data_IF_936538861414
#
_entry.id   IF_936538861414
#
_cell.length_a   1.000
_cell.length_b   1.000
_cell.length_c   1.000
_cell.angle_alpha   90.00
_cell.angle_beta   90.00
_cell.angle_gamma   90.00
#
_symmetry.space_group_name_H-M   'P 1'
#
loop_
_entity.id
_entity.type
_entity.pdbx_description
1 polymer ?
#
# COMPACT_ATOMS: atom_id res chain seq x y z
N UNK A 1 11.25 -0.51 23.15
CA UNK A 1 11.96 -1.42 22.07
C UNK A 1 11.09 -1.57 20.83
N UNK A 2 9.69 -2.00 20.89
CA UNK A 2 8.70 -2.22 19.71
C UNK A 2 8.93 -1.30 19.06
N UNK A 3 8.21 0.23 19.15
CA UNK A 3 8.16 1.53 18.66
C UNK A 3 9.14 1.68 17.64
N UNK A 4 10.50 1.49 18.20
CA UNK A 4 11.70 1.93 17.64
C UNK A 4 11.91 0.88 16.11
N UNK A 5 11.40 -0.30 16.37
CA UNK A 5 11.40 -1.40 15.28
C UNK A 5 10.49 -0.65 14.51
N UNK A 6 9.34 -0.55 14.59
CA UNK A 6 7.87 0.13 13.78
C UNK A 6 8.69 1.35 13.12
N UNK A 7 9.20 1.79 13.69
CA UNK A 7 9.63 3.42 12.79
C UNK A 7 10.67 2.80 12.06
N UNK A 8 11.79 2.17 12.45
CA UNK A 8 12.49 2.09 11.10
C UNK A 8 12.07 0.91 9.98
N UNK A 9 11.04 -0.16 10.40
CA UNK A 9 10.69 -1.21 9.48
C UNK A 9 9.43 -0.09 8.57
N UNK A 10 9.16 0.59 9.42
CA UNK A 10 8.00 1.47 8.13
C UNK A 10 8.66 2.47 7.14
N UNK A 11 9.98 3.38 8.07
CA UNK A 11 10.75 3.99 7.18
C UNK A 11 11.55 3.53 6.06
N UNK A 12 12.24 2.44 6.34
CA UNK A 12 12.62 1.27 5.16
C UNK A 12 11.37 0.80 4.57
N UNK A 13 9.81 0.52 4.44
CA UNK A 13 8.70 0.24 3.91
C UNK A 13 8.46 1.29 3.14
N UNK A 14 8.70 2.55 3.27
CA UNK A 14 7.94 2.97 2.34
C UNK A 14 8.62 4.21 1.44
N UNK A 15 10.12 5.06 2.69
CA UNK A 15 10.71 5.59 1.68
C UNK A 15 11.67 5.27 1.14
N UNK A 16 12.48 3.76 1.48
CA UNK A 16 13.81 3.36 0.76
C UNK A 16 13.16 2.39 -0.23
N UNK A 17 12.10 2.02 -0.51
CA UNK A 17 11.08 1.62 -1.30
C UNK A 17 10.97 2.69 -2.73
N UNK A 18 10.71 3.90 -2.32
CA UNK A 18 10.20 4.58 -3.14
C UNK A 18 11.63 5.17 -3.73
N UNK A 19 13.06 5.22 -3.27
CA UNK A 19 14.21 5.06 -3.74
C UNK A 19 15.01 4.59 -4.86
N UNK A 20 14.49 3.14 -4.34
CA UNK A 20 14.80 2.10 -5.42
C UNK A 20 13.69 1.81 -6.30
N UNK A 21 12.44 2.03 -5.97
CA UNK A 21 11.68 2.45 -7.48
C UNK A 21 11.89 3.03 -8.53
N UNK A 22 12.36 4.05 -8.10
CA UNK A 22 13.19 5.49 -8.65
C UNK A 22 14.30 5.07 -9.64
N UNK A 23 14.91 4.19 -8.90
CA UNK A 23 16.49 3.68 -9.87
C UNK A 23 15.78 2.17 -10.92
N UNK A 24 15.00 1.74 -10.14
CA UNK A 24 14.56 0.64 -11.18
C UNK A 24 13.34 1.18 -11.97
N UNK A 25 12.80 2.71 -11.76
CA UNK A 25 12.43 3.01 -12.96
C UNK A 25 12.30 3.18 -14.18
N UNK A 26 13.56 3.49 -14.55
CA UNK A 26 14.66 3.78 -15.43
C UNK A 26 15.25 2.01 -16.07
N UNK A 27 14.91 1.08 -15.76
CA UNK A 27 15.47 -0.15 -15.76
C UNK A 27 14.50 -1.19 -16.72
N UNK A 28 15.13 -1.83 -16.95
CA UNK A 28 13.92 -3.07 -17.97
C UNK A 28 12.09 -3.43 -17.37
N UNK A 29 12.60 -3.36 -15.65
CA UNK A 29 11.38 -3.38 -14.72
C UNK A 29 10.10 -2.82 -15.16
N UNK A 30 10.53 -1.52 -15.93
CA UNK A 30 9.23 -0.71 -16.56
C UNK A 30 8.65 -1.23 -17.20
N UNK A 31 8.96 -2.16 -18.24
CA UNK A 31 8.42 -2.71 -19.31
C UNK A 31 7.17 -3.75 -18.21
N UNK A 32 7.07 -4.34 -17.77
CA UNK A 32 6.42 -5.03 -16.94
C UNK A 32 5.58 -4.69 -15.39
N UNK A 33 5.51 -2.78 -15.83
CA UNK A 33 5.09 -2.93 -14.41
C UNK A 33 3.09 -3.46 -14.54
N UNK A 34 2.60 -3.68 -15.56
CA UNK A 34 1.32 -4.48 -15.31
C UNK A 34 1.48 -5.77 -14.60
N UNK A 35 2.32 -6.45 -14.77
CA UNK A 35 2.29 -7.79 -14.33
C UNK A 35 2.92 -7.41 -12.71
N UNK A 36 3.84 -6.28 -12.28
CA UNK A 36 4.32 -5.98 -11.02
C UNK A 36 3.04 -6.22 -10.11
N UNK A 37 1.88 -5.33 -10.86
CA UNK A 37 0.43 -5.18 -10.24
C UNK A 37 -0.33 -6.85 -9.59
N UNK A 38 -0.13 -7.58 -10.66
CA UNK A 38 -0.47 -8.95 -10.51
C UNK A 38 0.20 -9.80 -9.63
N UNK A 39 1.73 -9.55 -9.59
CA UNK A 39 2.54 -9.78 -8.09
C UNK A 39 2.75 -9.58 -6.82
N UNK A 40 2.56 -7.94 -6.66
CA UNK A 40 2.25 -7.43 -5.46
C UNK A 40 0.61 -8.07 -5.08
N UNK A 41 -0.63 -8.20 -5.49
CA UNK A 41 -1.07 -8.37 -5.12
C UNK A 41 -1.22 -10.08 -5.01
N UNK A 42 -0.89 -11.04 -5.51
CA UNK A 42 -0.59 -12.31 -5.14
C UNK A 42 0.00 -12.62 -3.86
N UNK A 43 1.44 -11.58 -3.65
CA UNK A 43 2.04 -11.80 -2.20
C UNK A 43 1.27 -11.42 -1.24
N UNK A 44 0.67 -10.17 -1.06
CA UNK A 44 -0.72 -9.23 -0.28
C UNK A 44 -1.35 -10.30 0.14
N UNK A 45 -2.34 -10.87 -1.17
CA UNK A 45 -3.17 -12.24 -0.73
C UNK A 45 -2.40 -13.20 0.06
N UNK A 46 -2.11 -13.72 -0.46
CA UNK A 46 -0.98 -14.85 0.47
C UNK A 46 -0.42 -14.49 1.68
N UNK A 47 0.06 -13.71 1.70
CA UNK A 47 0.26 -13.75 3.17
C UNK A 47 -0.64 -12.86 4.39
N UNK A 48 -2.11 -12.14 3.97
CA UNK A 48 -3.12 -12.08 4.67
C UNK A 48 -3.60 -13.74 4.46
N UNK A 49 -3.67 -14.75 3.71
CA UNK A 49 -4.48 -16.19 4.39
C UNK A 49 -4.15 -16.92 4.75
N UNK A 50 -2.45 -17.01 4.80
CA UNK A 50 -1.89 -17.70 5.31
C UNK A 50 -1.12 -17.77 6.43
N UNK A 51 -0.91 -16.38 6.57
CA UNK A 51 -0.11 -15.73 7.98
C UNK A 51 -0.66 -14.61 9.14
N UNK A 52 -1.07 -14.04 8.23
CA UNK A 52 -2.06 -12.45 9.44
C UNK A 52 -3.56 -13.57 9.75
N UNK A 53 -4.53 -13.70 9.01
CA UNK A 53 -5.55 -14.31 9.22
C UNK A 53 -5.54 -15.40 10.48
N UNK A 54 -4.90 -16.75 10.25
CA UNK A 54 -4.45 -17.78 10.64
C UNK A 54 -4.11 -17.31 12.02
N UNK A 55 -3.57 -16.60 12.17
CA UNK A 55 -2.44 -16.18 13.55
C UNK A 55 -3.87 -15.02 14.05
N UNK A 56 -4.60 -14.21 13.39
CA UNK A 56 -5.88 -13.95 14.27
C UNK A 56 -6.52 -14.44 14.74
N UNK A 57 -6.63 -15.66 14.26
CA UNK A 57 -7.84 -16.52 14.83
C UNK A 57 -6.81 -17.44 16.18
N UNK A 58 -5.47 -18.20 15.85
CA UNK A 58 -4.91 -18.04 16.91
C UNK A 58 -4.82 -17.32 18.06
N UNK A 59 -4.67 -16.06 17.66
CA UNK A 59 -4.80 -14.76 19.36
C UNK A 59 -6.12 -14.91 19.77
N UNK A 60 -7.52 -15.79 19.57
CA UNK A 60 -8.28 -15.84 20.09
C UNK A 60 -9.52 -15.19 19.60
N UNK A 61 -9.13 -14.50 18.31
CA UNK A 61 -10.42 -14.28 17.08
C UNK A 61 -11.31 -15.74 16.68
N UNK A 62 -12.73 -15.33 17.59
CA UNK A 62 -13.58 -16.21 16.80
C UNK A 62 -13.59 -16.57 15.00
N UNK A 63 -13.87 -17.76 14.81
CA UNK A 63 -13.76 -17.80 13.17
C UNK A 63 -14.54 -16.63 12.40
N UNK A 64 -15.80 -16.89 12.89
CA UNK A 64 -16.71 -16.30 12.70
C UNK A 64 -17.17 -14.77 12.25
N UNK A 65 -15.84 -14.19 13.04
CA UNK A 65 -15.95 -12.78 13.44
C UNK A 65 -14.69 -12.56 12.42
N UNK A 66 -13.75 -13.06 12.22
CA UNK A 66 -12.76 -13.57 11.14
C UNK A 66 -12.95 -13.17 9.96
N UNK A 67 -13.78 -13.97 9.47
CA UNK A 67 -14.31 -14.20 8.16
C UNK A 67 -15.84 -13.26 7.57
N UNK A 68 -16.32 -12.46 8.54
CA UNK A 68 -16.95 -11.20 8.62
C UNK A 68 -15.94 -10.37 8.56
N UNK A 69 -14.69 -9.89 9.49
CA UNK A 69 -14.75 -8.61 9.08
C UNK A 69 -13.43 -8.57 7.64
N UNK A 70 -13.02 -10.27 7.26
CA UNK A 70 -12.43 -10.28 5.53
C UNK A 70 -13.54 -9.76 4.56
N UNK A 71 -14.87 -10.32 5.07
CA UNK A 71 -15.48 -10.06 3.65
C UNK A 71 -16.25 -8.42 3.87
N UNK A 72 -16.09 -7.71 5.42
CA UNK A 72 -16.40 -6.40 5.41
C UNK A 72 -15.27 -5.99 4.33
N UNK A 73 -13.97 -5.65 4.79
CA UNK A 73 -12.97 -5.65 3.83
C UNK A 73 -13.18 -5.53 2.42
N UNK A 74 -13.18 -6.70 1.91
CA UNK A 74 -13.48 -7.29 0.73
C UNK A 74 -14.39 -6.01 0.15
N UNK A 75 -15.63 -6.22 0.78
CA UNK A 75 -16.92 -5.01 0.02
C UNK A 75 -16.67 -3.63 0.56
N UNK A 76 -15.71 -3.35 1.20
CA UNK A 76 -15.10 -1.69 1.46
C UNK A 76 -14.50 -1.79 0.34
N UNK A 77 -13.36 -2.65 0.25
CA UNK A 77 -12.42 -2.21 -0.96
C UNK A 77 -13.34 -2.01 -2.63
N UNK A 78 -14.32 -3.18 -2.73
CA UNK A 78 -15.44 -3.06 -3.91
C UNK A 78 -15.97 -2.21 -3.85
N UNK A 79 -16.69 -1.28 -3.12
CA UNK A 79 -17.65 -0.12 -3.13
C UNK A 79 -16.36 1.06 -3.28
N UNK A 80 -15.41 1.56 -2.85
CA UNK A 80 -14.53 2.01 -2.90
C UNK A 80 -13.67 2.08 -4.80
N UNK A 81 -13.61 1.20 -4.68
CA UNK A 81 -13.26 0.55 -6.31
C UNK A 81 -14.44 1.20 -7.32
N UNK A 82 -15.79 1.05 -6.98
CA UNK A 82 -16.92 1.90 -7.50
C UNK A 82 -17.29 3.06 -7.96
N UNK A 83 -17.09 3.43 -6.65
CA UNK A 83 -17.52 5.18 -6.09
C UNK A 83 -16.13 5.68 -7.11
N UNK A 84 -15.03 5.41 -6.88
CA UNK A 84 -13.99 5.56 -7.69
C UNK A 84 -14.23 5.92 -9.16
N UNK A 85 -14.19 4.60 -9.72
CA UNK A 85 -14.76 4.55 -11.00
C UNK A 85 -16.27 5.60 -11.15
N UNK A 86 -16.93 5.69 -10.82
CA UNK A 86 -18.44 6.82 -10.36
C UNK A 86 -17.97 8.04 -10.80
N UNK A 87 -16.63 8.41 -10.25
CA UNK A 87 -16.58 9.96 -10.24
C UNK A 87 -15.78 10.17 -11.36
N UNK A 88 -14.98 9.28 -12.57
CA UNK A 88 -14.31 9.49 -13.73
C UNK A 88 -15.00 9.55 -14.49
N UNK A 89 -16.65 9.05 -14.92
CA UNK A 89 -17.76 9.52 -15.62
C UNK A 89 -18.11 10.63 -15.38
N UNK A 90 -18.30 11.53 -14.51
CA UNK A 90 -18.55 12.69 -14.25
C UNK A 90 -17.71 13.65 -14.70
N UNK A 91 -16.57 13.14 -14.77
CA UNK A 91 -15.96 14.82 -14.86
C UNK A 91 -15.21 14.58 -16.25
N UNK A 92 -15.71 13.66 -17.11
CA UNK A 92 -15.53 13.23 -19.14
C UNK A 92 -16.67 14.34 -19.61
N UNK A 93 -17.84 14.81 -18.61
CA UNK A 93 -19.29 15.51 -19.17
C UNK A 93 -18.93 16.84 -18.77
N UNK A 94 -17.80 17.67 -17.86
CA UNK A 94 -17.60 18.77 -17.89
C UNK A 94 -15.94 18.98 -18.85
N UNK A 95 -16.09 20.06 -19.99
CA UNK A 95 -14.56 19.97 -20.78
C UNK A 95 -13.22 20.57 -20.54
N UNK A 96 -12.76 20.28 -18.82
CA UNK A 96 -11.65 20.93 -18.20
C UNK A 96 -10.66 20.28 -18.38
N UNK A 97 -9.43 20.39 -19.16
CA UNK A 97 -8.33 20.01 -19.74
C UNK A 97 -7.05 19.15 -18.44
N UNK A 98 -7.56 18.65 -17.23
CA UNK A 98 -6.99 18.59 -15.99
C UNK A 98 -6.83 17.14 -15.69
N UNK A 99 -5.74 16.57 -16.54
CA UNK A 99 -5.17 15.12 -16.00
C UNK A 99 -4.94 15.11 -14.11
N UNK A 100 -5.72 15.87 -13.66
CA UNK A 100 -5.42 16.18 -12.37
C UNK A 100 -6.35 14.76 -11.54
N UNK A 101 -7.49 14.53 -11.90
CA UNK A 101 -7.92 13.37 -11.16
C UNK A 101 -7.30 12.27 -11.27
N UNK A 102 -6.72 11.68 -12.01
CA UNK A 102 -5.79 10.41 -11.94
C UNK A 102 -4.46 10.56 -11.02
N UNK A 103 -3.76 11.47 -11.50
CA UNK A 103 -2.97 11.86 -10.13
C UNK A 103 -3.30 11.69 -8.97
N UNK A 104 -4.50 12.26 -8.31
CA UNK A 104 -4.62 12.64 -6.80
C UNK A 104 -5.34 11.36 -7.04
N UNK A 105 -5.92 10.53 -7.03
CA UNK A 105 -6.83 9.19 -7.12
C UNK A 105 -5.45 8.01 -6.44
N UNK A 106 -4.40 8.31 -7.71
CA UNK A 106 -3.29 7.01 -6.95
C UNK A 106 -2.21 7.72 -5.69
N UNK A 107 -2.44 9.20 -5.22
CA UNK A 107 -1.94 9.40 -4.80
C UNK A 107 -2.52 9.08 -3.46
N UNK A 108 -3.86 9.36 -2.89
CA UNK A 108 -4.47 9.08 -2.18
C UNK A 108 -4.78 7.63 -2.13
N UNK A 109 -5.13 6.94 -3.08
CA UNK A 109 -5.34 5.44 -3.02
C UNK A 109 -4.21 4.86 -2.70
N UNK A 110 -2.63 5.07 -2.97
CA UNK A 110 -1.22 4.58 -2.53
C UNK A 110 -1.49 4.89 -1.15
N UNK A 111 -1.10 6.45 -0.47
CA UNK A 111 -0.98 6.72 0.37
C UNK A 111 -2.35 5.98 2.06
N UNK A 112 -3.38 5.91 1.54
CA UNK A 112 -3.89 4.78 2.19
C UNK A 112 -3.95 3.27 2.15
N UNK A 113 -3.38 2.73 0.92
CA UNK A 113 -2.26 1.61 0.95
C UNK A 113 -1.32 1.51 1.87
N UNK A 114 -0.76 2.16 2.00
CA UNK A 114 0.65 2.35 2.48
C UNK A 114 0.37 2.21 4.50
N UNK A 115 -0.75 3.31 4.53
CA UNK A 115 -0.52 3.60 6.01
C UNK A 115 -1.84 2.11 6.65
N UNK A 116 -2.46 1.12 5.82
CA UNK A 116 -3.17 0.07 6.23
C UNK A 116 -1.48 -0.84 6.38
N UNK A 117 -0.39 -0.64 5.44
CA UNK A 117 0.30 -1.81 6.17
C UNK A 117 1.57 -1.50 6.74
N UNK A 118 1.68 -0.28 7.28
CA UNK A 118 2.18 0.14 8.49
C UNK A 118 1.39 0.21 9.88
N UNK A 119 0.16 0.10 9.65
CA UNK A 119 -0.72 -0.60 10.52
C UNK A 119 -0.66 -2.00 11.25
N UNK A 120 -0.54 -2.92 9.72
CA UNK A 120 -0.70 -4.32 9.87
C UNK A 120 1.12 -4.41 10.60
N UNK A 121 2.34 -3.62 9.92
CA UNK A 121 3.72 -3.83 10.27
C UNK A 121 3.67 -3.65 12.12
N UNK A 122 2.83 -2.52 12.32
CA UNK A 122 2.58 -2.19 14.42
C UNK A 122 2.20 -3.61 14.79
N UNK A 123 0.94 -3.98 14.26
CA UNK A 123 -0.11 -4.94 14.86
C UNK A 123 1.09 -6.20 14.84
N UNK A 124 1.86 -6.55 13.73
CA UNK A 124 2.92 -7.93 14.16
C UNK A 124 4.09 -7.47 14.66
N UNK A 125 4.71 -6.49 15.04
CA UNK A 125 5.43 -6.56 16.22
C UNK A 125 4.86 -6.41 17.23
N UNK A 126 3.81 -6.03 17.77
CA UNK A 126 3.48 -6.11 19.22
C UNK A 126 3.12 -7.52 19.22
N UNK A 127 2.46 -8.23 18.36
CA UNK A 127 2.37 -9.63 18.36
C UNK A 127 3.49 -10.77 18.74
N UNK A 128 4.76 -10.18 18.02
CA UNK A 128 6.02 -10.91 18.25
C UNK A 128 6.99 -9.98 16.94
N UNK A 129 8.34 -10.13 17.54
CA UNK A 129 9.31 -9.39 17.05
C UNK A 129 9.73 -10.23 15.73
N UNK A 130 9.63 -11.86 15.51
CA UNK A 130 10.09 -12.03 14.66
C UNK A 130 8.88 -12.10 13.02
N UNK A 131 7.34 -12.33 13.44
CA UNK A 131 6.29 -11.87 12.80
C UNK A 131 6.36 -10.41 12.45
N UNK A 132 6.58 -9.10 13.06
CA UNK A 132 6.56 -7.66 13.03
C UNK A 132 7.64 -7.95 11.67
N UNK A 133 8.84 -8.35 11.77
CA UNK A 133 10.27 -8.23 10.85
C UNK A 133 9.84 -9.16 9.48
N UNK A 134 9.04 -10.75 9.52
CA UNK A 134 8.63 -11.25 8.28
C UNK A 134 7.58 -10.01 7.72
N UNK A 135 6.75 -9.96 8.09
CA UNK A 135 5.76 -9.03 7.85
C UNK A 135 5.70 -7.53 7.23
N UNK A 136 7.37 -6.60 7.94
CA UNK A 136 7.79 -5.57 7.21
C UNK A 136 8.73 -5.84 5.55
N UNK A 137 9.28 -7.14 5.80
CA UNK A 137 9.89 -7.77 4.61
C UNK A 137 9.17 -8.19 3.67
N UNK A 138 7.97 -8.83 3.99
CA UNK A 138 6.33 -8.87 2.68
C UNK A 138 6.07 -8.04 2.33
N UNK A 139 5.66 -6.56 2.87
CA UNK A 139 5.63 -5.28 2.41
C UNK A 139 6.73 -4.94 1.74
N UNK A 140 7.77 -4.56 2.28
CA UNK A 140 8.90 -4.42 1.04
C UNK A 140 9.09 -4.63 0.06
N UNK A 141 8.56 -6.41 -0.38
CA UNK A 141 8.61 -7.06 -1.30
C UNK A 141 7.52 -6.41 -2.41
N UNK A 142 6.48 -6.00 -1.67
CA UNK A 142 5.57 -5.52 -2.59
C UNK A 142 4.86 -4.19 -2.84
N UNK A 143 5.99 -3.67 -2.25
CA UNK A 143 5.98 -2.15 -2.37
C UNK A 143 7.03 -1.63 -3.60
N UNK A 144 7.99 -2.27 -3.86
CA UNK A 144 8.96 -2.09 -4.53
C UNK A 144 7.72 -2.02 -6.43
N UNK A 145 7.68 -2.99 -6.49
CA UNK A 145 6.05 -3.63 -7.64
C UNK A 145 5.84 -2.70 -7.70
N UNK A 146 4.51 -2.18 -6.54
CA UNK A 146 3.99 -1.24 -6.58
C UNK A 146 4.27 0.53 -7.04
N UNK A 147 5.14 1.01 -6.48
CA UNK A 147 5.63 2.27 -6.74
C UNK A 147 6.33 2.53 -7.69
N UNK A 148 6.94 1.38 -8.21
CA UNK A 148 7.24 1.62 -9.99
C UNK A 148 5.99 1.76 -10.74
N UNK A 149 5.23 1.05 -10.34
CA UNK A 149 3.60 1.28 -11.22
C UNK A 149 3.43 2.77 -11.15
N UNK A 150 3.22 2.89 -9.60
CA UNK A 150 2.34 4.20 -9.28
C UNK A 150 3.29 5.13 -10.11
N UNK A 151 4.75 5.13 -10.20
CA UNK A 151 5.57 6.42 -10.84
C UNK A 151 5.41 5.99 -12.28
N UNK A 152 4.97 5.17 -13.16
CA UNK A 152 5.05 5.02 -14.26
C UNK A 152 3.72 5.59 -14.68
N UNK A 153 2.16 5.47 -14.07
CA UNK A 153 0.97 5.98 -14.14
C UNK A 153 1.24 7.59 -14.06
N UNK A 154 1.79 7.88 -13.12
CA UNK A 154 2.00 9.20 -12.83
C UNK A 154 2.74 9.93 -13.78
N UNK A 155 4.12 9.28 -14.26
CA UNK A 155 4.69 9.56 -15.91
C UNK A 155 3.53 9.76 -17.15
N UNK A 156 3.42 8.78 -17.35
CA UNK A 156 1.95 8.80 -18.50
C UNK A 156 1.14 9.71 -18.27
N UNK A 157 0.54 10.04 -17.04
CA UNK A 157 -0.46 11.34 -17.05
C UNK A 157 0.43 12.62 -17.33
N UNK A 158 1.81 12.59 -17.41
CA UNK A 158 2.30 14.17 -17.34
C UNK A 158 2.96 14.72 -16.73
N UNK A 159 2.72 14.05 -15.12
CA UNK A 159 3.44 14.73 -14.09
C UNK A 159 5.11 14.41 -14.60
N UNK A 160 6.02 15.67 -13.96
CA UNK A 160 7.33 15.41 -14.17
C UNK A 160 8.18 14.41 -13.51
N UNK A 161 9.32 13.83 -13.62
CA UNK A 161 9.68 13.33 -12.64
C UNK A 161 9.71 13.38 -11.35
N UNK A 162 10.94 14.52 -11.23
CA UNK A 162 10.90 15.11 -9.55
C UNK A 162 9.69 15.10 -8.91
N UNK A 163 8.64 15.86 -9.56
CA UNK A 163 6.95 15.70 -8.88
C UNK A 163 6.32 14.31 -8.74
N UNK A 164 6.61 13.55 -9.52
CA UNK A 164 6.17 11.90 -9.28
C UNK A 164 7.09 11.26 -8.18
N UNK A 165 7.99 11.93 -8.46
CA UNK A 165 8.85 10.97 -6.96
C UNK A 165 8.33 11.58 -5.69
N UNK A 166 8.32 12.40 -5.49
CA UNK A 166 7.69 13.42 -4.25
C UNK A 166 6.56 13.20 -3.77
N UNK A 167 5.53 12.74 -4.87
CA UNK A 167 3.94 12.22 -4.43
C UNK A 167 4.20 10.69 -4.18
N UNK A 168 4.68 10.01 -4.61
CA UNK A 168 5.03 8.72 -4.43
C UNK A 168 5.70 8.78 -2.94
N UNK A 169 7.04 9.29 -2.76
CA UNK A 169 7.80 9.35 -1.32
C UNK A 169 6.51 9.93 -0.36
N UNK A 170 6.29 11.12 -0.55
CA UNK A 170 4.52 11.54 0.51
C UNK A 170 3.45 10.46 0.56
N UNK A 171 3.46 9.93 -0.35
CA UNK A 171 2.47 8.90 0.10
C UNK A 171 2.94 7.54 0.62
N UNK A 172 4.09 7.33 0.40
CA UNK A 172 4.79 6.26 1.26
C UNK A 172 5.09 6.52 2.75
N UNK A 173 5.24 7.45 3.06
CA UNK A 173 5.15 8.44 4.26
C UNK A 173 3.79 8.14 5.55
N UNK A 174 2.90 7.55 4.47
CA UNK A 174 1.87 7.30 5.28
C UNK A 174 1.85 6.33 6.32
N UNK A 175 2.64 4.99 5.71
CA UNK A 175 2.99 3.80 6.13
C UNK A 175 3.54 4.19 7.62
N UNK A 176 4.45 5.03 7.95
CA UNK A 176 5.45 5.86 9.26
C UNK A 176 4.06 5.91 9.98
N UNK A 177 3.03 6.79 9.59
CA UNK A 177 1.78 7.22 10.00
C UNK A 177 1.27 6.58 10.53
N UNK A 178 0.86 4.97 9.73
CA UNK A 178 0.09 3.84 10.25
C UNK A 178 0.74 3.32 11.36
N UNK A 179 1.99 3.18 11.16
CA UNK A 179 2.75 2.33 11.98
C UNK A 179 2.53 3.06 13.39
N UNK A 180 3.24 4.24 13.76
CA UNK A 180 3.01 5.21 14.71
C UNK A 180 1.51 4.82 15.51
N UNK A 181 0.82 5.01 14.50
CA UNK A 181 -0.69 5.31 15.32
C UNK A 181 -1.55 3.98 15.31
N UNK A 182 -1.04 2.87 14.53
CA UNK A 182 -1.19 1.45 15.17
C UNK A 182 -0.76 1.00 16.29
N UNK A 183 0.54 1.83 16.37
CA UNK A 183 1.51 1.53 17.53
C UNK A 183 0.58 1.94 19.04
N UNK A 184 -0.12 3.03 18.95
CA UNK A 184 -0.83 4.17 19.64
C UNK A 184 -2.33 3.05 20.08
N UNK A 185 -2.64 2.93 19.08
CA UNK A 185 -4.40 1.91 18.99
C UNK A 185 -4.37 0.63 19.60
N UNK A 186 -3.60 -0.25 19.18
CA UNK A 186 -3.36 -1.33 19.71
C UNK A 186 -2.81 -2.13 20.68
#
# INVERSE_FOLDING_TARGET
MTLFWIIIATLAGGVLSVLLAATFALSVLARFADKMVAFSVGVLLSFALTDILPEAVHLGLPVEQAGWTLLAGLIGFFLLEKLALWRHDHAASKGHNTDQPQVAMIVIGDGMHNFVDGVLIAAAFLTDTALGWATALAVMVHEIPQEISDFMVLLSAGVTRARALALNALSGAAMTLGGVLGWIAL
#
